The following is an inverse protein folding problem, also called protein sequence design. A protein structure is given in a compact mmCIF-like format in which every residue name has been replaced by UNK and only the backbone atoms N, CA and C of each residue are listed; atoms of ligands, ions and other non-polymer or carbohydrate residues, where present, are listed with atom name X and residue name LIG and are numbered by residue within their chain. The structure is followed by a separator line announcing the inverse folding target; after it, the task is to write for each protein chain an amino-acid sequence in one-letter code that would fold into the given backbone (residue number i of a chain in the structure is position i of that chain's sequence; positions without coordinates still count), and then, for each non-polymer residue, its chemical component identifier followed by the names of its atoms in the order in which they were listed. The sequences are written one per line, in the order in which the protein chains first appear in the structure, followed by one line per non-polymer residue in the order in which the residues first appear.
data_IF_393418036497
#
_entry.id   IF_393418036497
#
_cell.length_a   1.000
_cell.length_b   1.000
_cell.length_c   1.000
_cell.angle_alpha   90.00
_cell.angle_beta   90.00
_cell.angle_gamma   90.00
#
_symmetry.space_group_name_H-M   'P 1'
#
loop_
_entity.id
_entity.type
_entity.pdbx_description
1 polymer ?
#
# COMPACT_ATOMS: atom_id res chain seq x y z
N UNK A 1 -19.32 -25.07 21.00
CA UNK A 1 -19.00 -26.01 21.11
C UNK A 1 -19.64 -26.93 19.22
N UNK A 2 -18.36 -26.81 18.73
CA UNK A 2 -19.09 -27.82 17.15
C UNK A 2 -18.68 -29.08 16.91
N UNK A 3 -19.52 -29.83 16.51
CA UNK A 3 -18.89 -31.55 16.05
C UNK A 3 -18.11 -31.46 15.30
N UNK A 4 -17.48 -32.66 15.67
CA UNK A 4 -15.92 -32.86 14.75
C UNK A 4 -16.75 -33.30 13.76
N UNK A 5 -16.83 -33.00 12.88
CA UNK A 5 -16.97 -32.69 11.54
C UNK A 5 -15.35 -33.28 11.03
N UNK A 6 -15.24 -34.36 10.32
CA UNK A 6 -13.39 -34.57 9.92
C UNK A 6 -13.80 -34.19 8.60
N UNK A 7 -13.51 -32.94 7.91
CA UNK A 7 -12.86 -32.48 6.85
C UNK A 7 -12.21 -32.99 5.86
N UNK A 8 -12.28 -33.62 4.75
CA UNK A 8 -10.85 -33.77 4.34
C UNK A 8 -10.51 -32.60 3.40
N UNK A 9 -9.76 -32.54 2.57
CA UNK A 9 -8.97 -31.98 1.38
C UNK A 9 -9.37 -31.85 0.34
N UNK A 10 -9.95 -32.92 0.13
CA UNK A 10 -10.96 -33.13 -1.01
C UNK A 10 -12.78 -32.92 -1.13
N UNK A 11 -12.97 -32.81 0.77
CA UNK A 11 -14.18 -32.23 0.76
C UNK A 11 -14.80 -31.02 0.06
N UNK A 12 -15.82 -31.65 -1.03
CA UNK A 12 -16.91 -30.50 -1.26
C UNK A 12 -17.21 -29.30 -0.84
N UNK A 13 -17.44 -28.05 -1.13
CA UNK A 13 -18.18 -27.10 -0.49
C UNK A 13 -18.87 -25.97 -1.69
N UNK A 14 -20.03 -26.00 -1.25
CA UNK A 14 -20.26 -24.99 -1.98
C UNK A 14 -20.27 -23.22 -1.13
N UNK A 15 -20.22 -22.54 -1.96
CA UNK A 15 -19.70 -20.94 -1.96
C UNK A 15 -21.06 -20.66 -1.27
N UNK A 16 -20.66 -20.08 -0.07
CA UNK A 16 -21.90 -18.81 0.60
C UNK A 16 -22.25 -18.18 -0.58
N UNK A 17 -23.71 -18.21 -0.60
CA UNK A 17 -23.93 -17.22 -1.59
C UNK A 17 -24.25 -15.23 -0.97
N UNK A 18 -24.07 -15.28 0.35
CA UNK A 18 -23.82 -13.86 1.39
C UNK A 18 -22.60 -13.58 1.03
N UNK A 19 -21.67 -13.85 0.51
CA UNK A 19 -20.56 -12.57 0.46
C UNK A 19 -20.37 -12.84 -0.57
N UNK A 20 -21.39 -12.81 -2.30
CA UNK A 20 -20.91 -12.58 -3.63
C UNK A 20 -21.54 -11.30 -3.40
N UNK A 21 -21.93 -10.31 -2.61
CA UNK A 21 -22.07 -8.78 -2.63
C UNK A 21 -20.81 -8.41 -2.73
N UNK A 22 -20.04 -8.42 -1.18
CA UNK A 22 -18.62 -8.51 -0.76
C UNK A 22 -18.13 -8.23 -1.70
N UNK A 23 -17.93 -9.54 -2.39
CA UNK A 23 -16.66 -9.77 -3.75
C UNK A 23 -16.67 -9.20 -4.51
N UNK A 24 -17.64 -9.06 -5.33
CA UNK A 24 -18.17 -7.95 -6.41
C UNK A 24 -17.56 -6.66 -6.05
N UNK A 25 -18.12 -5.58 -5.01
CA UNK A 25 -17.85 -4.38 -4.44
C UNK A 25 -16.21 -4.56 -4.84
N UNK A 26 -15.42 -5.52 -3.66
CA UNK A 26 -14.13 -6.04 -3.97
C UNK A 26 -13.32 -5.62 -5.26
N UNK A 27 -13.90 -6.43 -6.20
CA UNK A 27 -13.34 -6.46 -7.08
C UNK A 27 -13.50 -5.42 -8.10
N UNK A 28 -15.12 -4.34 -8.13
CA UNK A 28 -15.20 -3.59 -8.78
C UNK A 28 -13.86 -1.78 -8.02
N UNK A 29 -13.32 -2.47 -6.81
CA UNK A 29 -12.08 -1.60 -6.22
C UNK A 29 -11.13 -1.78 -6.77
N UNK A 30 -10.71 -2.86 -6.57
CA UNK A 30 -9.64 -3.92 -7.30
C UNK A 30 -9.18 -3.13 -9.10
N UNK A 31 -10.01 -3.34 -9.30
CA UNK A 31 -9.90 -2.96 -11.27
C UNK A 31 -9.31 -1.70 -11.18
N UNK A 32 -9.44 -0.49 -10.66
CA UNK A 32 -9.29 0.85 -11.17
C UNK A 32 -7.49 1.04 -9.94
N UNK A 33 -7.47 0.29 -9.10
CA UNK A 33 -5.69 -0.07 -8.40
C UNK A 33 -5.38 -0.55 -9.39
N UNK A 34 -5.54 -1.88 -9.74
CA UNK A 34 -4.28 -2.46 -11.32
C UNK A 34 -4.24 -1.77 -11.95
N UNK A 35 -4.88 -0.75 -12.82
CA UNK A 35 -4.64 0.11 -13.91
C UNK A 35 -3.43 0.99 -12.91
N UNK A 36 -3.92 1.87 -12.25
CA UNK A 36 -2.79 2.64 -11.05
C UNK A 36 -1.73 2.48 -11.32
N UNK A 37 -1.23 0.93 -10.47
CA UNK A 37 -0.19 -0.32 -10.62
C UNK A 37 0.53 -0.54 -11.29
N UNK A 38 -0.19 -0.71 -12.59
CA UNK A 38 0.57 -0.78 -14.20
C UNK A 38 0.79 0.08 -14.54
N UNK A 39 0.30 1.30 -14.37
CA UNK A 39 0.80 2.76 -14.85
C UNK A 39 1.78 2.65 -14.33
N UNK A 40 2.16 2.67 -13.17
CA UNK A 40 3.67 3.04 -11.97
C UNK A 40 3.99 2.23 -12.51
N UNK A 41 4.56 0.84 -12.55
CA UNK A 41 5.40 0.10 -12.76
C UNK A 41 5.72 0.16 -14.29
N UNK A 42 4.95 0.45 -15.12
CA UNK A 42 5.51 0.75 -16.75
C UNK A 42 6.53 2.32 -16.52
N UNK A 43 6.54 3.31 -15.70
CA UNK A 43 7.15 4.74 -15.98
C UNK A 43 8.18 4.27 -14.69
N UNK A 44 7.92 3.39 -14.09
CA UNK A 44 9.12 2.99 -13.00
C UNK A 44 10.36 1.71 -13.98
N UNK A 45 10.14 1.41 -14.78
CA UNK A 45 10.75 -0.01 -15.54
C UNK A 45 11.91 1.38 -16.81
N UNK A 46 10.89 2.48 -16.84
CA UNK A 46 11.47 3.34 -18.07
C UNK A 46 12.78 4.15 -17.21
N UNK A 47 14.16 3.74 -18.11
CA UNK A 47 15.31 4.49 -17.40
C UNK A 47 15.34 5.98 -17.84
N UNK A 48 16.03 6.57 -16.49
CA UNK A 48 16.60 7.91 -16.56
C UNK A 48 15.01 9.21 -16.22
N UNK A 49 14.13 8.72 -16.01
CA UNK A 49 12.73 9.56 -15.71
C UNK A 49 12.76 9.88 -14.54
N UNK A 50 13.08 9.40 -13.61
CA UNK A 50 13.18 9.61 -11.90
C UNK A 50 14.63 9.31 -11.30
N UNK A 51 14.82 10.16 -10.00
CA UNK A 51 16.39 9.76 -9.15
C UNK A 51 16.07 8.23 -9.11
N UNK A 52 17.13 7.60 -8.68
CA UNK A 52 17.33 6.01 -8.87
C UNK A 52 16.93 5.54 -7.74
N UNK A 53 17.26 5.90 -6.01
CA UNK A 53 16.69 5.67 -4.74
C UNK A 53 14.79 6.36 -5.25
N UNK A 54 14.57 7.03 -5.13
CA UNK A 54 13.03 7.55 -5.41
C UNK A 54 12.13 6.29 -6.49
N UNK A 55 12.86 5.81 -7.71
CA UNK A 55 12.50 4.83 -8.29
C UNK A 55 12.13 3.73 -7.59
N UNK A 56 13.34 3.29 -6.70
CA UNK A 56 13.75 2.09 -5.94
C UNK A 56 12.31 1.92 -5.33
N UNK A 57 12.25 3.07 -4.58
CA UNK A 57 10.90 2.90 -3.35
C UNK A 57 9.99 2.77 -4.46
N UNK A 58 9.03 3.71 -4.82
CA UNK A 58 8.55 3.66 -5.44
C UNK A 58 7.75 2.40 -6.39
N UNK A 59 8.83 1.59 -7.33
CA UNK A 59 8.71 0.68 -7.58
C UNK A 59 8.51 -0.73 -6.23
N UNK A 60 9.01 -0.82 -5.25
CA UNK A 60 8.92 -1.97 -4.42
C UNK A 60 7.12 -1.16 -3.74
N UNK A 61 7.27 -0.43 -3.35
CA UNK A 61 5.88 -0.01 -2.92
C UNK A 61 4.95 -0.47 -3.88
N UNK A 62 4.88 -0.37 -4.98
CA UNK A 62 3.83 -0.69 -6.63
C UNK A 62 3.72 -2.48 -6.32
N UNK A 63 5.49 -2.88 -6.31
CA UNK A 63 5.63 -4.89 -6.40
C UNK A 63 4.55 -4.97 -5.38
N UNK A 64 4.84 -4.71 -4.21
CA UNK A 64 3.89 -4.85 -2.80
C UNK A 64 2.06 -4.77 -2.85
N UNK A 65 2.34 -3.81 -3.55
CA UNK A 65 0.86 -3.63 -3.47
C UNK A 65 0.35 -4.36 -4.93
N UNK A 66 0.80 -4.33 -5.70
CA UNK A 66 0.91 -5.31 -6.84
C UNK A 66 0.10 -7.10 -6.56
N UNK A 67 0.99 -7.68 -5.63
CA UNK A 67 1.28 -8.79 -5.39
C UNK A 67 -0.06 -9.13 -4.14
N UNK A 68 -0.27 -8.06 -3.72
CA UNK A 68 -1.49 -8.23 -2.68
C UNK A 68 -2.93 -7.95 -3.47
N UNK A 69 -2.72 -7.19 -4.33
CA UNK A 69 -3.80 -6.96 -5.49
C UNK A 69 -4.34 -8.44 -6.01
N UNK A 70 -3.29 -8.95 -6.79
CA UNK A 70 -3.72 -9.97 -7.51
C UNK A 70 -4.20 -11.45 -7.06
N UNK A 71 -3.43 -11.74 -5.90
CA UNK A 71 -4.10 -12.26 -5.28
C UNK A 71 -5.49 -12.33 -4.40
N UNK A 72 -5.97 -11.11 -4.04
CA UNK A 72 -6.93 -10.75 -4.03
C UNK A 72 -7.93 -10.80 -4.80
N UNK A 73 -7.40 -10.41 -6.02
CA UNK A 73 -8.30 -10.68 -7.74
C UNK A 73 -8.44 -12.10 -8.00
N UNK A 74 -7.52 -12.71 -7.77
CA UNK A 74 -7.76 -14.10 -8.24
C UNK A 74 -8.42 -14.77 -7.13
N UNK A 75 -9.05 -14.77 -5.62
CA UNK A 75 -9.79 -15.11 -4.75
C UNK A 75 -11.10 -14.80 -5.14
N UNK A 76 -11.61 -13.48 -5.57
CA UNK A 76 -12.69 -12.56 -5.89
C UNK A 76 -13.30 -13.13 -7.40
N UNK A 77 -12.11 -13.86 -8.00
CA UNK A 77 -12.81 -14.34 -9.39
C UNK A 77 -12.93 -15.74 -9.48
N UNK A 78 -12.37 -16.52 -8.41
CA UNK A 78 -12.27 -17.91 -8.19
C UNK A 78 -13.74 -17.84 -7.57
N UNK A 79 -14.17 -16.79 -6.38
CA UNK A 79 -15.63 -17.04 -6.23
C UNK A 79 -16.36 -16.73 -6.50
N UNK A 80 -16.44 -15.66 -7.32
CA UNK A 80 -17.73 -15.62 -8.37
C UNK A 80 -17.83 -16.16 -9.59
N UNK A 81 -16.86 -17.51 -9.44
CA UNK A 81 -16.34 -18.30 -10.66
C UNK A 81 -17.55 -19.50 -10.20
N UNK A 82 -17.25 -19.95 -9.21
CA UNK A 82 -18.16 -20.78 -8.38
C UNK A 82 -19.22 -20.86 -8.34
N UNK A 83 -19.62 -19.61 -7.69
CA UNK A 83 -20.97 -19.17 -7.18
C UNK A 83 -21.48 -18.87 -8.51
N UNK A 84 -21.39 -18.16 -9.54
CA UNK A 84 -21.90 -18.19 -11.27
C UNK A 84 -22.44 -19.73 -11.35
N UNK A 85 -21.13 -20.51 -11.43
CA UNK A 85 -21.23 -21.83 -12.57
C UNK A 85 -21.48 -22.89 -11.54
N UNK A 86 -22.31 -22.72 -10.38
CA UNK A 86 -22.82 -23.39 -9.03
C UNK A 86 -21.75 -25.10 -9.45
N UNK A 87 -20.55 -24.55 -9.81
CA UNK A 87 -19.42 -25.59 -9.19
C UNK A 87 -18.87 -25.84 -8.15
N UNK A 88 -19.10 -26.80 -7.34
CA UNK A 88 -18.43 -26.90 -5.51
C UNK A 88 -16.81 -26.78 -6.07
N UNK A 89 -16.25 -26.22 -5.06
CA UNK A 89 -15.24 -26.36 -4.87
C UNK A 89 -14.60 -27.33 -3.62
N UNK A 90 -13.16 -27.07 -3.63
CA UNK A 90 -12.94 -28.33 -2.62
C UNK A 90 -12.69 -27.31 -1.52
N UNK A 91 -12.60 -28.15 -0.19
CA UNK A 91 -12.00 -26.86 0.97
C UNK A 91 -10.81 -26.80 0.87
N UNK A 92 -9.81 -27.85 0.57
CA UNK A 92 -8.40 -27.16 0.49
C UNK A 92 -8.25 -25.98 -0.66
N UNK A 93 -8.73 -26.03 -1.58
CA UNK A 93 -8.45 -24.81 -2.91
C UNK A 93 -9.41 -23.55 -2.34
N UNK A 94 -10.26 -23.56 -1.27
CA UNK A 94 -11.28 -22.20 -0.72
C UNK A 94 -10.08 -22.03 -0.28
N UNK A 95 -9.27 -22.74 0.63
CA UNK A 95 -8.94 -22.16 2.16
C UNK A 95 -7.41 -21.38 1.69
N UNK A 96 -6.71 -22.54 1.21
CA UNK A 96 -5.57 -21.92 0.03
C UNK A 96 -5.93 -20.47 -0.72
N UNK A 97 -6.62 -20.18 -1.58
CA UNK A 97 -7.18 -18.59 -2.28
C UNK A 97 -7.47 -17.58 -1.39
N UNK A 98 -8.11 -18.02 -0.68
CA UNK A 98 -8.19 -17.28 1.06
C UNK A 98 -7.38 -16.65 1.75
N UNK A 99 -6.71 -17.60 1.82
CA UNK A 99 -5.27 -17.56 3.12
C UNK A 99 -4.47 -16.82 1.85
N UNK A 100 -3.93 -17.24 0.78
CA UNK A 100 -3.05 -16.52 -0.13
C UNK A 100 -3.67 -15.13 -0.02
N UNK A 101 -4.61 -14.58 -0.32
CA UNK A 101 -5.31 -13.24 -0.36
C UNK A 101 -5.30 -12.55 0.97
N UNK A 102 -5.36 -12.98 2.16
CA UNK A 102 -5.34 -12.54 3.41
C UNK A 102 -3.71 -11.97 3.62
N UNK A 103 -2.86 -13.02 3.49
CA UNK A 103 -1.36 -12.61 3.80
C UNK A 103 -0.86 -12.39 3.01
N UNK A 104 -1.05 -12.67 1.58
CA UNK A 104 -0.25 -11.80 0.42
C UNK A 104 -0.40 -10.23 0.33
N UNK A 105 -1.20 -9.89 1.33
CA UNK A 105 -1.43 -8.50 1.00
C UNK A 105 -1.02 -7.93 2.18
N UNK A 106 -0.22 -8.39 3.31
CA UNK A 106 0.22 -8.04 4.01
C UNK A 106 1.86 -7.08 3.59
N UNK A 107 2.50 -7.37 2.67
CA UNK A 107 3.66 -6.58 2.22
C UNK A 107 2.95 -5.41 1.90
N UNK A 108 2.04 -5.10 1.30
CA UNK A 108 1.25 -3.66 0.75
C UNK A 108 0.98 -3.14 2.00
N UNK A 109 0.65 -3.56 3.21
CA UNK A 109 -0.06 -2.71 4.22
C UNK A 109 1.28 -2.40 5.57
N UNK A 110 2.06 -3.42 5.09
CA UNK A 110 3.65 -3.10 6.34
C UNK A 110 4.95 -2.17 5.48
N UNK A 111 4.46 -1.99 3.71
CA UNK A 111 5.37 -1.28 3.33
C UNK A 111 5.58 0.11 3.99
N UNK A 112 4.78 0.89 4.31
CA UNK A 112 4.74 1.96 5.47
C UNK A 112 6.01 2.07 6.06
N UNK A 113 6.03 0.88 6.91
CA UNK A 113 7.65 0.92 7.97
C UNK A 113 8.73 1.28 7.31
N UNK A 114 8.90 0.74 6.15
CA UNK A 114 10.22 0.92 5.25
C UNK A 114 10.23 2.35 4.56
N UNK A 115 9.02 2.53 4.26
CA UNK A 115 9.53 4.13 3.60
C UNK A 115 9.30 4.98 4.98
N UNK A 116 8.95 4.76 6.28
CA UNK A 116 8.94 5.89 6.61
C UNK A 116 10.44 5.88 8.08
N UNK A 117 11.07 4.75 8.28
CA UNK A 117 11.84 4.37 8.24
C UNK A 117 12.97 5.27 7.85
N UNK A 118 13.03 4.75 6.42
CA UNK A 118 14.01 4.96 5.67
C UNK A 118 13.97 6.49 5.50
N UNK A 119 12.85 7.75 5.50
CA UNK A 119 12.60 9.02 5.84
C UNK A 119 13.33 9.27 6.78
N UNK A 120 13.04 8.91 7.89
CA UNK A 120 13.27 9.34 9.07
C UNK A 120 15.23 9.30 9.44
N UNK A 121 15.42 8.26 8.86
CA UNK A 121 17.24 7.99 8.55
C UNK A 121 17.52 9.04 7.84
N UNK A 122 17.05 9.42 7.22
CA UNK A 122 17.85 10.06 5.62
C UNK A 122 17.52 11.85 6.46
N UNK A 123 16.23 12.09 6.67
CA UNK A 123 16.02 13.76 6.98
C UNK A 123 16.27 13.94 8.75
N UNK A 124 16.19 13.03 9.39
CA UNK A 124 16.00 13.53 11.22
C UNK A 124 17.63 13.47 11.33
N UNK A 125 18.65 12.04 10.69
CA UNK A 125 19.16 11.64 11.34
C UNK A 125 20.58 11.72 10.01
N UNK A 126 20.25 12.30 9.06
CA UNK A 126 21.37 12.30 7.72
C UNK A 126 22.00 10.96 7.19
N UNK A 127 21.51 9.62 8.01
CA UNK A 127 21.99 8.76 7.83
C UNK A 127 21.19 8.10 6.23
N UNK A 128 22.02 7.62 4.92
CA UNK A 128 21.96 7.21 4.07
C UNK A 128 22.01 5.70 4.32
N UNK A 129 20.41 4.93 3.88
CA UNK A 129 20.47 3.30 4.16
C UNK A 129 20.95 3.44 2.53
N UNK A 130 21.65 2.00 2.67
CA UNK A 130 22.11 1.47 1.28
C UNK A 130 20.80 1.06 0.33
N UNK A 131 20.83 1.37 -0.79
CA UNK A 131 19.73 0.72 -1.76
C UNK A 131 19.01 -1.18 -1.65
N UNK A 132 20.36 -1.45 -1.60
CA UNK A 132 20.43 -3.53 -0.95
C UNK A 132 19.36 -3.53 -0.06
N UNK A 133 19.60 -2.81 1.08
CA UNK A 133 18.84 -2.93 2.26
C UNK A 133 17.74 -2.31 2.48
N UNK A 134 16.84 -1.25 1.18
CA UNK A 134 15.79 -1.42 0.98
C UNK A 134 14.89 -2.60 0.49
N UNK A 135 15.39 -2.73 -0.36
CA UNK A 135 15.48 -4.32 -1.36
C UNK A 135 15.03 -5.62 -0.66
N UNK A 136 16.23 -5.96 0.23
CA UNK A 136 16.12 -6.69 1.27
C UNK A 136 14.58 -6.99 2.18
N UNK A 137 14.73 -5.30 2.76
CA UNK A 137 13.23 -5.16 3.54
C UNK A 137 12.30 -5.43 2.86
N UNK A 138 11.86 -5.33 1.58
CA UNK A 138 10.74 -6.15 0.56
C UNK A 138 10.78 -7.29 0.42
N UNK A 139 11.91 -8.11 0.39
CA UNK A 139 11.79 -9.12 0.15
C UNK A 139 11.57 -9.98 1.10
N UNK A 140 12.08 -9.24 2.50
CA UNK A 140 11.37 -10.06 4.09
C UNK A 140 9.87 -9.99 4.12
N UNK A 141 9.00 -8.60 3.93
CA UNK A 141 7.94 -8.64 4.07
C UNK A 141 7.31 -10.38 3.24
N UNK A 142 7.42 -10.19 1.75
CA UNK A 142 7.41 -11.23 0.93
C UNK A 142 6.95 -12.86 1.69
N UNK A 143 8.48 -12.78 2.37
CA UNK A 143 9.07 -13.90 2.70
C UNK A 143 8.05 -14.25 4.16
N UNK A 144 7.50 -13.46 4.93
CA UNK A 144 6.96 -13.33 6.11
C UNK A 144 5.67 -13.70 5.61
N UNK A 145 5.20 -12.92 4.64
CA UNK A 145 3.95 -13.57 4.05
C UNK A 145 3.85 -14.31 3.69
N UNK A 146 4.53 -15.45 2.72
CA UNK A 146 4.63 -16.68 1.87
C UNK A 146 4.57 -17.77 3.18
N UNK A 147 5.02 -17.38 4.07
CA UNK A 147 5.74 -18.49 5.24
C UNK A 147 4.17 -18.28 5.90
N UNK A 148 3.68 -17.57 6.45
CA UNK A 148 2.35 -17.35 6.93
C UNK A 148 1.38 -17.80 6.11
N UNK A 149 1.66 -17.92 5.18
CA UNK A 149 0.29 -18.89 4.13
C UNK A 149 0.54 -20.49 4.12
N UNK A 150 2.13 -20.83 4.35
CA UNK A 150 2.70 -22.31 4.26
C UNK A 150 2.23 -22.90 6.14
N UNK A 151 2.13 -22.00 6.85
CA UNK A 151 2.05 -22.16 8.28
C UNK A 151 0.60 -22.57 8.47
N UNK A 152 -0.61 -21.73 7.46
CA UNK A 152 -1.87 -21.88 7.81
C UNK A 152 -2.27 -23.63 7.18
N UNK A 153 -1.84 -23.45 5.91
CA UNK A 153 -1.96 -24.76 5.18
C UNK A 153 -1.31 -25.86 5.65
N UNK A 154 0.07 -25.70 6.35
CA UNK A 154 0.48 -26.97 7.15
C UNK A 154 -0.54 -27.38 8.39
N UNK A 155 -0.49 -26.28 9.06
CA UNK A 155 -1.02 -26.39 10.92
C UNK A 155 -2.67 -26.11 10.68
N UNK A 156 -3.17 -25.74 10.21
CA UNK A 156 -4.64 -24.90 9.97
C UNK A 156 -5.36 -26.13 10.65
N UNK A 157 -6.39 -25.56 11.46
CA UNK A 157 -7.51 -26.23 11.72
C UNK A 157 -8.96 -25.75 11.23
N UNK A 158 -10.14 -27.02 11.00
CA UNK A 158 -11.14 -26.21 10.44
C UNK A 158 -11.98 -25.42 10.85
N UNK A 159 -12.69 -24.12 10.15
CA UNK A 159 -13.19 -23.13 10.88
C UNK A 159 -14.46 -23.36 10.06
N UNK A 160 -15.94 -22.61 10.13
CA UNK A 160 -16.70 -22.04 9.48
C UNK A 160 -16.27 -20.44 9.88
N UNK A 161 -16.05 -19.82 8.34
CA UNK A 161 -15.90 -18.56 7.66
C UNK A 161 -17.05 -17.67 6.73
N UNK A 162 -17.54 -16.79 6.09
CA UNK A 162 -18.27 -16.16 5.95
C UNK A 162 -18.56 -16.54 4.25
N UNK A 163 -17.13 -16.45 4.00
CA UNK A 163 -16.79 -16.35 2.32
C UNK A 163 -17.35 -17.99 1.99
N UNK A 164 -16.02 -19.17 2.34
CA UNK A 164 -15.70 -20.54 2.13
C UNK A 164 -16.77 -21.20 2.44
N UNK A 165 -17.35 -20.52 3.49
CA UNK A 165 -18.10 -21.87 4.70
C UNK A 165 -16.65 -22.28 5.28
N UNK A 166 -16.69 -23.59 5.97
CA UNK A 166 -15.87 -24.33 6.32
C UNK A 166 -14.35 -24.32 5.69
N UNK A 167 -13.28 -24.05 6.52
CA UNK A 167 -11.98 -23.64 5.65
C UNK A 167 -11.14 -23.75 6.18
N UNK A 168 -9.59 -23.77 5.97
CA UNK A 168 -8.41 -23.80 6.72
C UNK A 168 -8.72 -22.58 7.77
N UNK A 169 -8.07 -22.56 8.71
CA UNK A 169 -8.06 -21.23 9.64
C UNK A 169 -6.54 -21.69 10.56
N UNK A 170 -6.10 -20.28 10.62
CA UNK A 170 -4.83 -20.74 11.79
C UNK A 170 -4.80 -21.15 12.93
N UNK A 171 -4.02 -21.75 13.46
CA UNK A 171 -3.61 -21.54 14.62
C UNK A 171 -3.66 -20.67 15.35
N UNK A 172 -4.67 -20.50 16.29
CA UNK A 172 -5.89 -19.45 16.78
C UNK A 172 -4.65 -18.02 17.42
N UNK A 173 -3.14 -18.47 18.43
CA UNK A 173 -2.00 -18.03 18.71
C UNK A 173 -1.26 -17.68 17.57
N UNK A 174 -0.91 -18.00 16.50
CA UNK A 174 -0.59 -18.07 15.18
C UNK A 174 -1.24 -16.68 14.85
N UNK A 175 -2.54 -16.37 14.57
CA UNK A 175 -3.24 -15.37 14.09
C UNK A 175 -3.08 -14.12 14.72
N UNK A 176 -3.34 -14.53 16.16
CA UNK A 176 -2.62 -13.15 17.24
C UNK A 176 -1.54 -12.74 16.98
N UNK A 177 -0.31 -13.62 17.29
CA UNK A 177 0.91 -13.17 16.74
C UNK A 177 0.69 -12.27 15.75
N UNK A 178 0.58 -12.65 14.45
CA UNK A 178 1.05 -11.97 13.33
C UNK A 178 0.08 -10.76 13.31
N UNK A 179 -1.11 -10.70 13.72
CA UNK A 179 -1.88 -9.80 13.61
C UNK A 179 -1.42 -8.68 14.78
N UNK A 180 -1.10 -8.90 16.16
CA UNK A 180 -0.20 -8.14 17.02
C UNK A 180 1.00 -7.40 16.20
N UNK A 181 1.58 -8.53 15.59
CA UNK A 181 3.31 -8.18 14.71
C UNK A 181 2.60 -6.84 13.86
N UNK A 182 1.81 -6.82 12.96
CA UNK A 182 1.27 -5.81 12.22
C UNK A 182 0.48 -4.73 12.89
N UNK A 183 0.37 -4.94 13.96
CA UNK A 183 -0.98 -4.02 14.93
C UNK A 183 0.43 -3.13 15.05
N UNK A 184 1.60 -3.91 15.73
CA UNK A 184 3.01 -2.98 16.09
C UNK A 184 3.64 -2.26 14.90
N UNK A 185 3.75 -2.96 13.73
CA UNK A 185 4.30 -2.43 12.68
C UNK A 185 3.72 -1.16 12.16
N UNK A 186 2.35 -1.05 11.83
CA UNK A 186 2.17 0.32 11.91
C UNK A 186 1.85 1.43 12.45
N UNK A 187 1.67 1.09 13.61
CA UNK A 187 2.01 2.17 15.11
C UNK A 187 3.36 2.64 14.90
N UNK A 188 4.12 1.78 14.91
CA UNK A 188 5.98 2.20 14.81
C UNK A 188 6.05 3.07 13.33
N UNK A 189 5.50 2.75 12.24
CA UNK A 189 5.58 3.36 10.90
C UNK A 189 4.82 4.88 11.20
N UNK A 190 3.87 4.93 11.79
CA UNK A 190 3.07 6.15 11.88
C UNK A 190 3.96 7.00 13.01
N UNK A 191 4.76 6.44 14.09
CA UNK A 191 5.57 7.49 15.01
C UNK A 191 6.46 7.68 14.51
N UNK A 192 7.43 7.10 13.39
CA UNK A 192 8.13 7.36 12.39
C UNK A 192 7.68 8.79 12.22
N UNK A 193 6.87 8.51 10.70
CA UNK A 193 6.45 9.53 10.03
C UNK A 193 5.92 10.85 10.99
N UNK A 194 5.00 10.78 11.86
CA UNK A 194 5.39 11.90 13.32
C UNK A 194 6.18 12.38 13.27
N UNK A 195 7.31 11.55 13.90
CA UNK A 195 8.55 12.13 14.34
C UNK A 195 9.00 13.25 13.55
N UNK A 196 8.98 12.59 12.06
CA UNK A 196 9.64 13.40 10.96
C UNK A 196 9.13 14.28 10.38
N UNK A 197 7.72 14.18 10.01
CA UNK A 197 6.81 15.31 10.02
C UNK A 197 7.07 16.60 11.24
N UNK A 198 7.00 16.48 12.79
CA UNK A 198 8.01 17.46 13.54
C UNK A 198 9.09 18.00 13.50
N UNK A 199 9.90 17.08 13.01
CA UNK A 199 11.25 17.70 13.05
C UNK A 199 11.10 18.46 11.59
N UNK A 200 10.58 18.38 10.73
CA UNK A 200 10.30 19.03 9.14
C UNK A 200 9.67 20.71 9.44
N UNK A 201 8.56 20.98 10.54
CA UNK A 201 7.96 21.73 11.35
C UNK A 201 9.12 22.13 11.69
N UNK A 202 9.73 21.85 12.73
CA UNK A 202 10.33 22.68 13.57
C UNK A 202 11.35 23.17 13.06
N UNK A 203 12.31 22.91 12.06
CA UNK A 203 13.25 23.54 11.09
C UNK A 203 12.63 23.95 10.06
N UNK A 204 11.78 24.39 9.46
CA UNK A 204 11.11 25.24 8.65
C UNK A 204 10.68 26.55 9.70
N UNK A 205 10.47 26.34 10.63
CA UNK A 205 10.18 27.39 12.02
C UNK A 205 11.88 28.01 12.47
N UNK A 206 12.31 27.46 12.39
CA UNK A 206 13.72 27.67 12.58
C UNK A 206 14.43 28.07 11.43
N UNK A 207 14.13 28.13 10.24
CA UNK A 207 15.07 28.61 9.23
C UNK A 207 14.05 30.43 9.10
N UNK A 208 12.67 29.78 9.11
CA UNK A 208 11.95 31.31 8.88
C UNK A 208 12.62 32.41 10.06
N UNK A 209 12.64 32.18 11.45
CA UNK A 209 12.87 32.86 12.29
C UNK A 209 14.47 33.63 11.75
N UNK A 210 15.63 32.44 11.59
CA UNK A 210 16.94 32.83 10.99
C UNK A 210 16.90 33.64 9.29
N UNK A 211 15.64 33.42 8.74
CA UNK A 211 15.84 34.12 7.57
C UNK A 211 15.23 35.96 7.82
N UNK A 212 13.88 35.43 8.78
CA UNK A 212 13.75 37.04 8.86
C UNK A 212 14.74 37.53 9.62
N UNK A 213 15.31 37.26 10.75
CA UNK A 213 16.85 37.42 11.67
C UNK A 213 18.00 38.45 10.53
N UNK A 214 18.22 37.50 9.86
CA UNK A 214 18.88 37.92 8.43
C UNK A 214 18.54 39.00 7.67
N UNK A 215 17.06 39.25 7.32
CA UNK A 215 16.45 40.62 6.58
C UNK A 215 16.39 41.55 7.52
N UNK A 216 16.38 41.66 9.13
CA UNK A 216 16.11 42.82 9.89
C UNK A 216 16.98 42.75 11.01
N UNK A 217 17.59 41.60 11.22
CA UNK A 217 18.74 42.24 12.16
C UNK A 217 20.41 42.47 11.93
N UNK A 218 20.83 42.86 12.66
CA UNK A 218 22.91 43.31 12.56
C UNK A 218 23.06 42.15 12.65
N UNK A 219 24.08 41.98 11.36
CA UNK A 219 25.04 40.93 11.56
C UNK A 219 26.15 40.45 12.75
N UNK A 220 26.29 41.25 13.46
CA UNK A 220 27.02 41.41 15.00
C UNK A 220 26.59 39.88 15.82
N UNK A 221 24.94 39.65 15.71
CA UNK A 221 24.83 38.61 16.71
C UNK A 221 24.73 37.20 16.34
N UNK A 222 24.85 37.14 14.94
CA UNK A 222 25.26 35.90 13.89
C UNK A 222 25.99 34.93 14.87
N UNK A 223 27.41 35.67 14.20
CA UNK A 223 28.75 35.55 14.47
C UNK A 223 29.25 34.59 15.64
N UNK A 224 28.31 34.52 16.88
CA UNK A 224 28.29 34.41 18.16
C UNK A 224 28.18 32.86 18.48
N UNK A 225 27.20 31.94 17.64
CA UNK A 225 26.50 30.63 17.47
C UNK A 225 27.33 29.85 16.58
N UNK A 226 28.34 29.38 16.46
CA UNK A 226 28.34 28.81 14.70
C UNK A 226 27.65 27.53 14.76
N UNK A 227 26.89 27.69 14.00
CA UNK A 227 25.64 26.41 13.46
C UNK A 227 26.77 25.55 12.82
N UNK A 228 26.68 24.62 14.29
CA UNK A 228 27.72 23.34 13.33
C UNK A 228 26.95 23.02 12.58
N UNK A 229 27.80 23.02 10.93
CA UNK A 229 27.37 22.53 9.45
C UNK A 229 26.72 21.78 9.54
N UNK A 230 25.33 20.69 9.85
CA UNK A 230 24.72 20.24 9.16
C UNK A 230 23.87 20.47 8.13
N UNK A 231 24.14 20.21 7.27
CA UNK A 231 23.98 20.23 5.73
C UNK A 231 22.32 21.07 5.16
N UNK A 232 22.73 22.23 5.07
CA UNK A 232 21.48 23.43 4.93
C UNK A 232 20.49 22.80 3.67
N UNK A 233 19.48 22.28 4.25
CA UNK A 233 18.28 21.65 3.08
C UNK A 233 17.73 23.06 2.71
N UNK A 234 17.67 23.53 1.32
CA UNK A 234 17.05 24.41 0.74
C UNK A 234 15.65 24.35 0.70
N UNK A 235 14.95 25.61 0.92
CA UNK A 235 13.34 26.01 1.52
C UNK A 235 12.64 25.00 0.36
N UNK A 236 13.36 25.37 -0.45
CA UNK A 236 12.52 23.88 -1.52
C UNK A 236 12.31 22.51 -1.70
N UNK A 237 13.62 22.24 -0.99
CA UNK A 237 13.86 20.91 -0.18
C UNK A 237 12.89 20.22 0.65
N UNK A 238 12.94 21.37 1.57
CA UNK A 238 11.61 21.24 2.60
C UNK A 238 10.44 21.30 2.39
N UNK A 239 10.24 21.87 1.31
CA UNK A 239 8.27 21.48 1.54
C UNK A 239 8.49 20.23 0.29
N UNK A 240 9.30 19.66 -0.77
CA UNK A 240 9.00 19.06 -1.62
C UNK A 240 8.87 17.59 -0.45
N UNK A 241 9.71 17.59 0.63
CA UNK A 241 10.11 16.45 1.61
C UNK A 241 8.50 16.65 2.42
N UNK A 242 7.61 17.81 2.97
CA UNK A 242 6.98 17.68 3.83
C UNK A 242 5.30 17.30 2.67
N UNK A 243 5.45 17.14 1.40
CA UNK A 243 4.57 16.96 0.55
C UNK A 243 4.48 15.10 0.46
N UNK A 244 6.13 14.97 0.52
CA UNK A 244 6.55 13.58 0.22
C UNK A 244 5.45 12.42 1.47
N UNK A 245 5.85 13.39 2.82
CA UNK A 245 5.61 12.71 4.68
C UNK A 245 4.20 13.17 4.64
N UNK A 246 3.49 13.81 4.20
CA UNK A 246 2.09 14.34 4.23
C UNK A 246 1.16 12.96 3.35
N UNK A 247 2.09 12.67 2.14
CA UNK A 247 1.79 11.41 1.40
C UNK A 247 1.56 9.89 2.14
N UNK A 248 2.94 9.82 2.88
CA UNK A 248 3.35 8.75 3.84
C UNK A 248 2.21 8.07 5.20
N UNK A 249 2.12 9.26 5.54
CA UNK A 249 1.41 9.60 6.58
C UNK A 249 -0.39 9.47 6.65
N UNK A 250 -0.55 10.17 5.01
CA UNK A 250 -1.99 9.90 4.16
C UNK A 250 -2.54 7.85 4.76
N UNK A 251 -0.98 7.87 3.31
CA UNK A 251 -1.15 6.47 3.38
C UNK A 251 -0.60 5.27 4.54
N UNK A 252 -0.73 5.79 5.59
CA UNK A 252 -0.70 4.88 7.01
C UNK A 252 -1.65 5.10 7.75
N UNK A 253 -2.71 6.25 7.28
CA UNK A 253 -3.89 6.06 8.13
C UNK A 253 -4.98 5.24 7.78
N UNK A 254 -5.10 4.86 6.64
CA UNK A 254 -6.59 3.76 5.68
C UNK A 254 -5.26 2.51 6.55
N UNK A 255 -4.09 1.68 6.69
CA UNK A 255 -4.10 1.12 7.22
C UNK A 255 -4.30 0.59 8.75
N UNK A 256 -4.04 1.81 9.13
CA UNK A 256 -4.37 1.64 10.61
C UNK A 256 -5.84 1.55 11.18
N UNK A 257 -6.52 1.87 10.40
CA UNK A 257 -8.02 2.18 10.40
C UNK A 257 -8.69 0.85 10.01
N UNK A 258 -7.99 -0.04 8.98
CA UNK A 258 -8.67 -1.29 8.93
C UNK A 258 -7.59 -2.19 10.14
N UNK A 259 -6.91 -1.95 10.27
CA UNK A 259 -6.33 -3.17 11.68
C UNK A 259 -7.06 -2.62 12.57
N UNK A 260 -7.48 -1.44 12.77
CA UNK A 260 -8.58 -1.11 14.08
C UNK A 260 -9.91 -1.89 14.26
N UNK A 261 -10.09 -1.95 12.52
CA UNK A 261 -11.47 -2.73 12.79
C UNK A 261 -11.35 -4.22 12.43
N UNK A 262 -10.41 -4.39 12.19
CA UNK A 262 -9.94 -5.83 11.76
C UNK A 262 -9.81 -6.45 13.47
N UNK A 263 -8.93 -5.80 13.94
CA UNK A 263 -9.12 -6.18 15.80
C UNK A 263 -10.65 -5.83 16.33
N UNK A 264 -12.10 -5.36 15.97
CA UNK A 264 -13.05 -5.03 16.55
C UNK A 264 -13.30 -6.29 15.86
N UNK A 265 -13.59 -6.54 14.74
CA UNK A 265 -13.90 -8.14 13.80
C UNK A 265 -13.28 -9.06 14.71
N UNK A 266 -12.03 -9.24 15.18
CA UNK A 266 -11.47 -10.32 15.79
C UNK A 266 -12.12 -10.76 17.26
N UNK A 267 -12.03 -9.84 17.97
CA UNK A 267 -12.95 -9.51 19.34
C UNK A 267 -13.77 -10.08 19.20
N UNK A 268 -14.95 -9.01 18.25
CA UNK A 268 -16.73 -9.52 18.49
C UNK A 268 -16.72 -11.16 18.13
N UNK A 269 -15.97 -11.65 17.15
CA UNK A 269 -16.48 -12.78 16.47
C UNK A 269 -15.35 -13.86 17.63
N UNK A 270 -14.89 -13.65 17.89
CA UNK A 270 -13.56 -14.94 18.40
C UNK A 270 -13.86 -14.79 20.17
N UNK A 271 -14.38 -13.66 20.68
CA UNK A 271 -14.55 -13.40 22.14
C UNK A 271 -15.25 -13.01 22.74
N UNK A 272 -16.43 -11.89 21.90
CA UNK A 272 -17.57 -12.00 22.21
C UNK A 272 -18.95 -12.84 21.94
N UNK A 273 -18.63 -13.58 21.00
CA UNK A 273 -19.62 -14.82 20.06
C UNK A 273 -20.61 -13.62 19.05
N UNK A 274 -20.39 -12.64 18.85
CA UNK A 274 -21.71 -11.59 18.20
C UNK A 274 -21.08 -11.73 16.81
N UNK A 275 -22.06 -11.94 15.81
CA UNK A 275 -22.04 -11.36 14.54
C UNK A 275 -22.35 -9.93 14.00
N UNK A 276 -21.29 -9.89 13.23
CA UNK A 276 -21.23 -8.11 13.09
C UNK A 276 -22.10 -8.08 11.80
N UNK A 277 -22.91 -6.68 11.68
CA UNK A 277 -23.85 -6.68 10.43
C UNK A 277 -23.18 -6.79 9.13
N UNK A 278 -23.86 -7.57 8.79
CA UNK A 278 -23.55 -7.07 7.06
C UNK A 278 -22.70 -5.90 6.40
N UNK A 279 -23.15 -5.18 7.06
CA UNK A 279 -22.98 -3.57 6.40
C UNK A 279 -21.18 -3.04 6.96
N UNK A 280 -20.90 -3.63 8.40
CA UNK A 280 -20.08 -3.47 8.71
C UNK A 280 -18.86 -4.73 8.20
N UNK A 281 -18.87 -6.08 7.63
CA UNK A 281 -18.03 -6.42 6.68
C UNK A 281 -17.65 -5.72 5.03
N UNK A 282 -19.04 -5.22 4.55
CA UNK A 282 -19.01 -4.23 3.36
C UNK A 282 -18.11 -2.84 3.66
N UNK A 283 -18.19 -1.82 4.86
CA UNK A 283 -17.25 -0.96 5.50
C UNK A 283 -15.43 -1.42 5.43
N UNK A 284 -15.49 -2.38 6.00
CA UNK A 284 -14.05 -3.14 6.04
C UNK A 284 -13.73 -3.66 4.56
N UNK A 285 -14.45 -4.17 4.03
CA UNK A 285 -14.02 -4.94 2.34
C UNK A 285 -13.83 -3.79 1.94
N UNK A 286 -14.12 -2.34 1.61
CA UNK A 286 -14.19 -1.17 1.14
C UNK A 286 -12.94 -0.51 1.29
N UNK A 287 -13.19 -0.21 2.87
CA UNK A 287 -11.99 0.35 3.60
C UNK A 287 -10.73 -0.49 3.26
N UNK A 288 -10.59 -1.34 3.19
CA UNK A 288 -9.54 -2.48 3.01
C UNK A 288 -8.74 -2.12 1.50
N UNK A 289 -9.53 -2.75 0.55
CA UNK A 289 -9.14 -2.72 -0.41
C UNK A 289 -9.12 -1.32 -1.29
N UNK A 290 -9.71 -0.22 -0.68
CA UNK A 290 -9.40 1.26 -1.01
C UNK A 290 -8.09 1.55 -0.78
N UNK A 291 -7.08 0.83 -0.13
CA UNK A 291 -5.48 1.12 -0.07
C UNK A 291 -5.21 0.75 -1.11
N UNK A 292 -5.16 -0.35 -1.86
CA UNK A 292 -4.99 -0.43 -3.52
C UNK A 292 -5.37 0.75 -4.63
N UNK A 293 -6.11 1.42 -4.26
CA UNK A 293 -6.32 3.02 -5.36
C UNK A 293 -5.19 3.88 -4.57
N UNK A 294 -5.57 3.67 -3.21
CA UNK A 294 -5.28 5.18 -2.07
C UNK A 294 -3.66 5.04 -2.38
N UNK A 295 -3.42 3.99 -2.15
CA UNK A 295 -1.65 4.13 -2.13
C UNK A 295 -0.82 4.37 -2.97
N UNK A 296 -0.75 4.09 -4.16
CA UNK A 296 -0.36 4.47 -5.74
C UNK A 296 -1.07 6.01 -6.13
N UNK A 297 -2.36 6.65 -5.97
CA UNK A 297 -3.01 7.60 -5.71
C UNK A 297 -2.13 9.22 -5.37
N UNK A 298 -1.79 8.77 -4.14
CA UNK A 298 -0.87 9.37 -2.94
C UNK A 298 0.36 9.59 -3.20
N UNK A 299 1.25 8.46 -3.93
CA UNK A 299 2.83 8.25 -4.47
C UNK A 299 2.41 9.02 -5.73
N UNK A 300 0.96 9.83 -6.63
CA UNK A 300 1.43 10.61 -7.61
C UNK A 300 1.17 11.81 -7.33
N UNK A 301 -0.16 12.05 -6.49
CA UNK A 301 0.16 13.64 -5.86
C UNK A 301 1.03 13.97 -5.07
N UNK A 302 1.17 13.51 -4.20
CA UNK A 302 2.70 14.20 -3.40
C UNK A 302 4.38 13.60 -3.90
N UNK A 303 4.24 12.42 -4.65
CA UNK A 303 6.02 12.05 -5.34
C UNK A 303 5.76 12.86 -7.06
N UNK A 304 6.61 14.22 -6.72
CA UNK A 304 7.04 15.34 -7.69
C UNK A 304 7.44 14.64 -8.64
N UNK A 305 8.36 14.03 -8.48
CA UNK A 305 9.17 13.26 -9.46
C UNK A 305 8.31 11.87 -10.24
N UNK A 306 7.31 11.70 -9.48
CA UNK A 306 6.71 10.50 -10.32
C UNK A 306 5.61 10.87 -11.20
N UNK A 307 4.56 12.20 -10.90
CA UNK A 307 4.41 12.76 -11.31
C UNK A 307 5.00 13.44 -13.01
N UNK A 308 5.77 13.57 -12.97
CA UNK A 308 6.71 14.18 -14.26
C UNK A 308 6.66 13.33 -14.72
N UNK A 309 7.44 12.19 -14.39
CA UNK A 309 7.37 11.07 -15.30
C UNK A 309 6.81 10.40 -15.68
N UNK A 310 5.31 10.09 -15.24
CA UNK A 310 4.03 10.02 -15.77
C UNK A 310 3.50 10.71 -17.14
N UNK A 311 3.28 12.40 -16.59
CA UNK A 311 2.65 13.08 -17.20
C UNK A 311 3.95 13.61 -19.05
N UNK A 312 5.61 13.27 -18.50
CA UNK A 312 6.64 12.84 -19.87
C UNK A 312 6.35 11.52 -20.34
N UNK A 313 5.60 10.12 -19.96
CA UNK A 313 5.26 8.96 -20.56
C UNK A 313 4.02 8.99 -21.47
N UNK A 314 3.16 10.13 -21.42
CA UNK A 314 2.11 10.70 -21.96
C UNK A 314 2.33 12.02 -23.27
N UNK A 315 3.22 12.99 -23.17
CA UNK A 315 3.98 13.78 -23.79
C UNK A 315 4.15 13.25 -25.34
N UNK A 316 4.94 12.20 -25.48
CA UNK A 316 5.46 12.01 -27.32
C UNK A 316 4.18 11.51 -28.14
N UNK A 317 3.04 11.15 -27.06
CA UNK A 317 1.97 10.68 -28.12
C UNK A 317 0.78 11.77 -27.98
N UNK A 318 0.87 12.99 -27.52
CA UNK A 318 -0.06 14.28 -27.64
C UNK A 318 0.69 15.29 -28.73
N UNK A 319 1.93 15.13 -28.82
CA UNK A 319 2.56 16.02 -29.92
C UNK A 319 2.52 14.95 -31.13
N UNK A 320 2.57 13.72 -31.22
CA UNK A 320 2.26 13.16 -32.31
C UNK A 320 1.01 13.35 -32.75
N UNK A 321 0.19 13.36 -31.83
CA UNK A 321 -1.88 13.56 -32.18
C UNK A 321 -1.54 14.91 -32.91
N UNK A 322 -1.26 16.26 -32.54
CA UNK A 322 -1.23 17.39 -32.64
C UNK A 322 -0.28 17.57 -34.14
N UNK A 323 0.23 16.96 -34.71
CA UNK A 323 0.78 16.86 -35.93
C UNK A 323 0.08 16.06 -36.80
N UNK A 324 -0.56 14.72 -36.05
CA UNK A 324 -1.50 14.10 -37.21
C UNK A 324 -2.95 14.85 -37.91
N UNK A 325 -3.06 15.81 -36.53
CA UNK A 325 -4.26 16.45 -36.74
C UNK A 325 -4.15 18.06 -37.40
N UNK A 326 -3.10 18.50 -37.49
CA UNK A 326 -2.61 19.59 -38.51
C UNK A 326 -2.35 19.37 -39.91
N UNK A 327 -1.90 18.38 -39.74
CA UNK A 327 -1.86 17.90 -41.42
C UNK A 327 -2.94 17.67 -42.47
N UNK A 328 -4.31 17.64 -42.22
CA UNK A 328 -5.54 17.61 -42.92
C UNK A 328 -6.23 18.27 -43.15
N UNK A 329 -5.42 20.30 -43.28
CA UNK A 329 -5.44 21.10 -43.51
C UNK A 329 -4.95 22.13 -44.03
N UNK A 330 -3.59 21.73 -44.63
CA UNK A 330 -3.28 22.29 -45.87
C UNK A 330 -3.28 21.84 -47.44
N UNK A 331 -4.39 22.06 -47.62
CA UNK A 331 -4.43 21.85 -49.27
C UNK A 331 -3.14 22.79 -49.95
N UNK A 332 -2.76 21.86 -50.71
CA UNK A 332 -1.82 22.47 -52.13
C UNK A 332 -2.25 23.53 -52.61
N UNK A 333 -1.92 24.43 -52.24
CA UNK A 333 -2.37 25.70 -53.61
C UNK A 333 -0.73 25.53 -54.96
N UNK A 334 -1.02 24.68 -55.61
CA UNK A 334 -0.45 24.33 -56.87
C UNK A 334 -0.38 25.80 -56.99
N UNK A 335 0.58 26.68 -57.28
CA UNK A 335 1.48 27.80 -58.02
C UNK A 335 1.33 26.57 -59.17
N UNK A 336 1.03 27.49 -60.15
CA UNK A 336 1.34 27.24 -62.11
C UNK A 336 0.42 27.99 -62.64
#
# INVERSE_FOLDING_TARGET
MALNETFTYDTEIRINESYIVIAVQNMAILIPGLFLNILILVVCLRPNKMPARFRLIVLGTTICNFTGMIFSMIFMTFYIYHYVSQTPSTFFWCGLWRRAATYMSLPSMNIVIVTSIDRYLHICRNIRVRESRIVLSYIVLHVIAIFSVLVHIAYGGVSHEISCGPTISAPRYFHVFISFLWFTSIVVAFGFALKTMMYLVNYERANKISGNFLRTGSWKEVLGRRPTVKRRIGQREVHVQKSIIMGIFIQGVLPLITVVMAATLVVNIFQLGRDLSFGYYMLFGFLYYSYYILSPLMSIIFGGPLRRAIVDCFKPSYEKLKLSTGTTNKSQIVAV
#
